data_IF_642600883049
#
_entry.id   IF_642600883049
#
_cell.length_a   1.000
_cell.length_b   1.000
_cell.length_c   1.000
_cell.angle_alpha   90.00
_cell.angle_beta   90.00
_cell.angle_gamma   90.00
#
_symmetry.space_group_name_H-M   'P 1'
#
loop_
_entity.id
_entity.type
_entity.pdbx_description
1 polymer ?
#
# COMPACT_ATOMS: atom_id res chain seq x y z
N UNK A 1 -53.01 -7.56 28.25
CA UNK A 1 -51.90 -6.90 28.54
C UNK A 1 -50.66 -6.99 27.40
N UNK A 2 -50.94 -8.76 27.71
CA UNK A 2 -49.13 -9.54 26.97
C UNK A 2 -49.30 -8.96 25.08
N UNK A 3 -50.36 -8.91 24.48
CA UNK A 3 -50.67 -8.99 23.24
C UNK A 3 -50.32 -7.42 22.87
N UNK A 4 -50.60 -6.25 23.32
CA UNK A 4 -49.80 -5.05 23.59
C UNK A 4 -48.55 -4.65 23.45
N UNK A 5 -48.31 -5.40 23.58
CA UNK A 5 -46.06 -5.42 24.32
C UNK A 5 -45.78 -5.88 23.23
N UNK A 6 -46.35 -7.11 22.59
CA UNK A 6 -45.94 -7.67 21.73
C UNK A 6 -45.74 -6.99 20.44
N UNK A 7 -47.14 -5.86 20.52
CA UNK A 7 -47.03 -5.63 19.18
C UNK A 7 -45.89 -4.39 19.02
N UNK A 8 -46.12 -3.76 20.13
CA UNK A 8 -44.98 -2.49 20.57
C UNK A 8 -43.28 -2.75 20.38
N UNK A 9 -43.11 -4.45 20.82
CA UNK A 9 -41.56 -5.06 20.13
C UNK A 9 -41.35 -5.25 19.09
N UNK A 10 -42.50 -5.66 18.09
CA UNK A 10 -42.62 -5.97 16.45
C UNK A 10 -42.42 -4.38 15.98
N UNK A 11 -43.23 -3.00 16.39
CA UNK A 11 -42.68 -2.42 15.58
C UNK A 11 -41.86 -1.43 15.77
N UNK A 12 -40.80 -1.57 16.99
CA UNK A 12 -39.96 -1.36 18.16
C UNK A 12 -38.63 -2.09 17.11
N UNK A 13 -38.42 -3.37 16.82
CA UNK A 13 -37.80 -4.21 15.73
C UNK A 13 -37.93 -4.03 14.46
N UNK A 14 -38.91 -3.18 13.94
CA UNK A 14 -39.02 -2.66 12.41
C UNK A 14 -38.63 -1.34 12.43
N UNK A 15 -38.52 -0.36 13.38
CA UNK A 15 -38.26 0.52 13.11
C UNK A 15 -36.62 0.92 13.23
N UNK A 16 -36.23 -0.07 14.32
CA UNK A 16 -34.85 -0.08 14.33
C UNK A 16 -33.69 -1.20 13.42
N UNK A 17 -34.52 -1.79 12.47
CA UNK A 17 -34.07 -2.54 11.21
C UNK A 17 -34.31 -1.25 9.79
N UNK A 18 -35.20 -0.29 9.38
CA UNK A 18 -35.19 0.55 8.86
C UNK A 18 -34.15 1.42 9.08
N UNK A 19 -33.99 1.92 10.78
CA UNK A 19 -32.70 2.86 11.09
C UNK A 19 -31.75 2.47 10.66
N UNK A 20 -31.46 1.05 10.95
CA UNK A 20 -29.98 0.62 10.74
C UNK A 20 -29.88 0.42 8.83
N UNK A 21 -30.94 0.43 8.44
CA UNK A 21 -30.33 -0.22 6.50
C UNK A 21 -30.47 1.69 6.57
N UNK A 22 -30.70 2.53 6.60
CA UNK A 22 -30.62 4.20 6.90
C UNK A 22 -29.28 4.25 7.00
N UNK A 23 -28.24 3.87 8.06
CA UNK A 23 -27.23 4.28 8.85
C UNK A 23 -26.12 3.74 8.32
N UNK A 24 -26.60 2.46 7.43
CA UNK A 24 -25.44 1.59 6.81
C UNK A 24 -25.30 1.95 4.96
N UNK A 25 -26.61 2.74 5.10
CA UNK A 25 -26.81 3.46 3.71
C UNK A 25 -25.83 4.70 3.61
N UNK A 26 -25.75 5.64 4.91
CA UNK A 26 -24.92 6.95 4.78
C UNK A 26 -23.67 6.66 5.73
N UNK A 27 -23.24 5.63 5.78
CA UNK A 27 -21.83 4.98 6.09
C UNK A 27 -20.97 5.26 5.21
N UNK A 28 -21.63 4.42 3.68
CA UNK A 28 -21.19 4.60 2.17
C UNK A 28 -20.36 5.18 1.62
N UNK A 29 -20.47 6.71 2.20
CA UNK A 29 -19.38 8.01 1.95
C UNK A 29 -18.33 7.32 1.13
N UNK A 30 -18.44 7.14 0.07
CA UNK A 30 -16.80 7.31 -0.83
C UNK A 30 -15.47 8.66 -0.70
N UNK A 31 -15.88 8.47 0.36
CA UNK A 31 -14.40 9.90 0.79
C UNK A 31 -13.36 8.95 0.47
N UNK A 32 -12.80 9.47 -0.25
CA UNK A 32 -11.06 8.79 -0.57
C UNK A 32 -10.25 8.83 0.69
N UNK A 33 -10.34 7.83 1.49
CA UNK A 33 -9.53 7.55 2.28
C UNK A 33 -8.12 8.11 2.22
N UNK A 34 -7.07 9.56 2.90
CA UNK A 34 -5.72 9.46 2.55
C UNK A 34 -5.48 9.68 3.84
N UNK A 35 -3.72 9.25 4.13
CA UNK A 35 -2.98 8.78 5.18
C UNK A 35 -1.80 10.35 4.93
N UNK A 36 -1.70 11.08 6.48
CA UNK A 36 -0.58 12.03 6.05
C UNK A 36 0.59 11.88 7.00
N UNK A 37 1.47 11.59 6.64
CA UNK A 37 3.03 11.09 7.15
C UNK A 37 3.33 12.81 7.53
N UNK A 38 4.59 12.31 8.90
CA UNK A 38 5.21 12.89 9.59
C UNK A 38 5.86 14.44 8.96
N UNK A 39 6.48 13.92 7.43
CA UNK A 39 6.35 15.61 6.59
C UNK A 39 4.91 16.54 6.18
N UNK A 40 3.71 15.98 6.48
CA UNK A 40 2.75 16.27 6.02
C UNK A 40 2.13 16.13 4.69
N UNK A 41 2.76 15.30 3.84
CA UNK A 41 2.70 14.55 2.69
C UNK A 41 1.60 14.23 2.90
N UNK A 42 0.06 14.18 1.84
CA UNK A 42 -0.56 13.82 1.72
C UNK A 42 -1.12 12.43 0.83
N UNK A 43 -1.62 11.59 0.74
CA UNK A 43 -1.50 10.25 -0.18
C UNK A 43 -2.74 9.74 -0.28
N UNK A 44 -2.99 9.39 -1.22
CA UNK A 44 -4.59 8.75 -1.77
C UNK A 44 -4.23 7.30 -1.32
N UNK A 45 -5.55 6.70 -1.17
CA UNK A 45 -5.63 5.43 -1.06
C UNK A 45 -6.21 4.26 -2.35
N UNK A 46 -6.21 3.36 -2.29
CA UNK A 46 -7.19 2.30 -2.92
C UNK A 46 -7.21 0.96 -2.61
N UNK A 47 -8.39 0.16 -2.60
CA UNK A 47 -8.70 -1.01 -2.08
C UNK A 47 -8.57 -2.03 -3.15
N UNK A 48 -7.41 -2.85 -3.19
CA UNK A 48 -7.06 -4.53 -3.72
C UNK A 48 -7.45 -5.23 -3.61
N UNK A 49 -8.56 -5.84 -4.08
CA UNK A 49 -8.98 -7.11 -3.18
C UNK A 49 -9.01 -7.14 -1.48
N UNK A 50 -8.51 -7.50 -0.61
CA UNK A 50 -8.45 -7.13 0.76
C UNK A 50 -7.82 -6.53 1.36
N UNK A 51 -6.80 -5.89 0.08
CA UNK A 51 -5.42 -5.16 0.71
C UNK A 51 -5.24 -3.41 0.35
N UNK A 52 -5.54 -2.37 1.34
CA UNK A 52 -5.49 -1.10 1.25
C UNK A 52 -4.14 -0.36 0.87
N UNK A 53 -3.75 0.09 -0.53
CA UNK A 53 -2.48 0.75 -0.78
C UNK A 53 -2.52 2.09 -1.30
N UNK A 54 -1.44 2.67 -0.83
CA UNK A 54 -1.11 4.35 -1.34
C UNK A 54 -0.92 3.86 -2.91
N UNK A 55 -1.54 5.10 -3.39
CA UNK A 55 -1.80 5.03 -4.79
C UNK A 55 -0.23 5.86 -5.45
N UNK A 56 0.47 7.00 -4.35
CA UNK A 56 1.30 7.55 -5.21
C UNK A 56 2.83 6.96 -4.04
N UNK A 57 3.91 7.48 -4.34
CA UNK A 57 4.68 6.45 -3.60
C UNK A 57 5.51 7.59 -2.64
N UNK A 58 6.00 7.19 -1.83
CA UNK A 58 6.64 7.84 -0.35
C UNK A 58 7.23 8.79 -0.97
N UNK A 59 7.47 10.20 -0.02
CA UNK A 59 7.81 11.43 -0.14
C UNK A 59 8.63 12.02 1.22
N UNK A 60 8.70 11.03 1.90
CA UNK A 60 9.47 11.06 3.11
C UNK A 60 10.76 11.46 3.26
N UNK A 61 11.26 12.78 4.23
CA UNK A 61 12.39 12.92 4.41
C UNK A 61 12.43 12.62 5.85
N UNK A 62 11.44 12.30 6.86
CA UNK A 62 11.95 12.01 8.29
C UNK A 62 11.26 10.32 8.26
N UNK A 63 11.53 9.85 9.26
CA UNK A 63 11.54 8.69 10.06
C UNK A 63 9.80 9.10 10.73
N UNK A 64 9.12 8.11 10.88
CA UNK A 64 7.61 8.00 12.11
C UNK A 64 8.29 8.88 13.40
N UNK A 65 9.06 8.73 13.74
CA UNK A 65 9.73 9.30 14.98
C UNK A 65 9.74 10.93 14.75
N UNK A 66 10.23 11.41 13.44
CA UNK A 66 11.02 12.71 13.38
C UNK A 66 12.16 12.57 13.65
N UNK A 67 12.61 11.72 13.09
CA UNK A 67 14.16 11.96 12.72
C UNK A 67 14.55 11.89 11.23
N UNK A 68 15.47 12.80 10.79
CA UNK A 68 15.96 12.99 9.65
C UNK A 68 16.34 11.27 9.03
N UNK A 69 16.15 11.30 7.56
CA UNK A 69 16.12 10.39 6.55
C UNK A 69 17.38 10.97 6.23
N UNK A 70 18.92 10.70 6.08
CA UNK A 70 19.90 11.42 5.22
C UNK A 70 19.81 11.27 3.70
N UNK A 71 19.56 12.57 2.84
CA UNK A 71 19.52 12.92 1.93
C UNK A 71 20.77 12.74 1.49
N UNK A 72 20.89 11.87 0.11
CA UNK A 72 22.69 11.69 -0.57
C UNK A 72 22.22 11.63 -1.72
N UNK A 73 22.99 12.42 -2.17
CA UNK A 73 23.04 12.55 -3.77
C UNK A 73 24.58 12.44 -4.49
N UNK A 74 25.22 12.08 -3.35
CA UNK A 74 26.81 12.07 -3.91
C UNK A 74 26.72 10.29 -4.81
N UNK A 75 27.10 9.72 -5.77
CA UNK A 75 27.00 8.53 -5.73
C UNK A 75 28.25 7.69 -5.49
N UNK A 76 29.45 8.07 -4.49
CA UNK A 76 30.51 7.46 -4.22
C UNK A 76 29.77 7.04 -2.59
N UNK A 77 29.24 8.05 -1.83
CA UNK A 77 28.95 8.04 -0.57
C UNK A 77 27.01 7.06 -0.69
N UNK A 78 26.41 7.01 -1.63
CA UNK A 78 25.18 6.49 -1.92
C UNK A 78 25.75 4.85 -2.07
N UNK A 79 26.55 4.35 -2.86
CA UNK A 79 27.00 2.91 -2.35
C UNK A 79 27.70 1.98 -1.30
N UNK A 80 28.07 2.91 -0.63
CA UNK A 80 28.93 2.64 0.44
C UNK A 80 28.02 2.61 1.88
N UNK A 81 26.81 3.07 1.59
CA UNK A 81 25.72 3.25 2.84
C UNK A 81 25.40 2.39 3.48
N UNK A 82 25.27 1.85 5.14
CA UNK A 82 24.77 0.91 5.77
C UNK A 82 23.66 1.36 6.82
N UNK A 83 23.38 2.95 6.33
CA UNK A 83 21.99 3.37 6.90
C UNK A 83 20.77 3.48 5.99
N UNK A 84 19.98 4.22 6.74
CA UNK A 84 18.59 4.48 5.65
C UNK A 84 19.24 6.31 5.15
N UNK A 85 19.02 6.07 3.82
CA UNK A 85 18.98 7.26 3.10
C UNK A 85 18.10 7.34 1.91
N UNK A 86 17.94 8.62 1.24
CA UNK A 86 16.89 8.84 -0.01
C UNK A 86 17.53 9.55 -0.94
N UNK A 87 17.34 9.92 -1.84
CA UNK A 87 17.55 11.00 -2.87
C UNK A 87 16.40 11.25 -3.96
N UNK A 88 16.25 12.13 -4.93
CA UNK A 88 15.09 11.81 -6.04
C UNK A 88 15.85 11.60 -7.03
N UNK A 89 15.45 11.26 -7.85
CA UNK A 89 15.87 10.73 -8.91
C UNK A 89 16.69 11.60 -9.91
N UNK A 90 17.96 11.10 -10.07
CA UNK A 90 18.74 12.43 -10.43
C UNK A 90 19.25 13.50 -9.92
N UNK A 91 18.55 13.83 -8.81
CA UNK A 91 18.88 14.84 -7.52
C UNK A 91 17.95 15.70 -7.70
N UNK A 92 16.85 15.76 -8.92
CA UNK A 92 15.90 16.47 -9.04
C UNK A 92 14.50 17.28 -8.41
N UNK A 93 14.66 17.49 -7.68
CA UNK A 93 12.89 17.62 -6.83
C UNK A 93 11.73 17.47 -7.68
N UNK A 94 11.77 18.15 -8.93
CA UNK A 94 10.90 18.19 -9.81
C UNK A 94 10.72 16.74 -10.71
N UNK A 95 11.54 15.44 -10.09
CA UNK A 95 11.10 13.92 -10.34
C UNK A 95 10.46 13.59 -9.10
N UNK A 96 10.86 14.28 -7.26
CA UNK A 96 10.61 13.83 -6.36
C UNK A 96 8.68 14.19 -6.14
N UNK A 97 8.55 15.45 -6.91
CA UNK A 97 7.23 15.76 -6.91
C UNK A 97 6.58 14.94 -7.84
N UNK A 98 6.41 14.48 -8.72
CA UNK A 98 5.95 13.40 -9.70
C UNK A 98 6.05 11.88 -9.35
N UNK A 99 7.47 11.29 -9.16
CA UNK A 99 7.67 9.65 -9.20
C UNK A 99 7.81 9.60 -7.55
N UNK A 100 8.01 10.62 -6.57
CA UNK A 100 8.71 10.17 -5.47
C UNK A 100 9.73 10.10 -4.76
N UNK A 101 9.96 9.23 -3.82
CA UNK A 101 11.68 9.74 -3.19
C UNK A 101 12.48 8.48 -3.64
N UNK A 102 13.77 7.86 -3.92
CA UNK A 102 14.50 6.36 -3.91
C UNK A 102 14.69 6.31 -2.48
N UNK A 103 14.98 5.19 -1.91
CA UNK A 103 15.34 5.18 -0.50
C UNK A 103 15.94 3.89 -1.13
N UNK A 104 17.29 3.52 -0.15
CA UNK A 104 17.79 2.50 0.16
C UNK A 104 16.88 1.49 0.83
N UNK A 105 17.38 -0.02 1.19
CA UNK A 105 16.88 -0.90 2.01
C UNK A 105 16.98 -0.43 3.51
N UNK A 106 18.17 -0.14 3.80
CA UNK A 106 18.49 0.25 5.34
C UNK A 106 17.37 1.44 5.69
N UNK A 107 16.84 2.17 4.82
CA UNK A 107 15.51 2.98 5.19
C UNK A 107 14.17 2.41 5.37
N UNK A 108 14.45 1.10 4.71
CA UNK A 108 12.58 0.52 4.93
C UNK A 108 13.07 -0.18 6.17
N UNK A 109 14.21 -0.71 6.60
CA UNK A 109 14.20 -2.06 7.52
C UNK A 109 14.87 -1.20 9.07
N UNK A 110 14.68 0.23 8.93
CA UNK A 110 15.34 1.20 9.88
C UNK A 110 13.65 1.36 11.32
N UNK A 111 14.19 0.88 12.95
CA UNK A 111 13.29 0.90 13.80
C UNK A 111 12.11 1.85 13.82
N UNK A 112 12.93 2.64 13.61
CA UNK A 112 12.22 4.55 13.71
C UNK A 112 11.04 4.33 12.55
N UNK A 113 10.94 3.81 11.31
CA UNK A 113 9.81 3.30 10.92
C UNK A 113 9.45 4.42 9.66
N UNK A 114 10.13 3.96 8.63
CA UNK A 114 9.58 4.67 7.29
C UNK A 114 8.27 5.04 6.62
N UNK A 115 7.37 4.40 7.02
CA UNK A 115 5.94 4.41 6.85
C UNK A 115 5.04 5.36 7.54
N UNK A 116 4.23 5.76 7.33
CA UNK A 116 3.03 6.45 8.28
C UNK A 116 2.83 5.83 9.01
N UNK A 117 1.85 6.55 10.31
CA UNK A 117 1.73 5.61 11.37
C UNK A 117 -0.01 4.50 10.78
N UNK A 118 -0.08 3.74 11.30
CA UNK A 118 -0.85 2.28 10.58
C UNK A 118 -0.84 1.78 9.42
N UNK A 119 0.63 2.26 8.84
CA UNK A 119 1.34 1.97 7.48
C UNK A 119 2.17 0.99 7.79
N UNK A 120 2.55 0.50 6.97
CA UNK A 120 4.25 -0.64 6.30
C UNK A 120 4.26 -0.15 4.94
N UNK A 121 5.57 -0.48 4.93
CA UNK A 121 5.93 -1.06 3.42
C UNK A 121 6.23 -2.24 3.34
N UNK A 122 5.42 -2.59 2.01
CA UNK A 122 4.52 -3.95 1.67
C UNK A 122 5.68 -5.25 2.32
N UNK A 123 5.22 -6.34 2.49
CA UNK A 123 5.97 -7.50 2.26
C UNK A 123 6.32 -8.02 1.11
N UNK A 124 7.08 -9.26 0.96
CA UNK A 124 6.94 -10.10 -0.92
C UNK A 124 5.69 -10.85 -0.50
N UNK A 125 5.12 -11.70 0.82
CA UNK A 125 4.26 -11.96 0.73
C UNK A 125 2.51 -11.25 0.38
N UNK A 126 2.87 -10.38 0.79
CA UNK A 126 1.69 -9.49 0.74
C UNK A 126 1.57 -8.87 -0.69
N UNK A 127 2.73 -8.24 -1.39
CA UNK A 127 3.05 -8.31 -2.88
C UNK A 127 2.15 -9.49 -3.53
N UNK A 128 2.84 -10.85 -3.00
CA UNK A 128 2.78 -11.72 -3.66
C UNK A 128 0.84 -11.94 -3.35
N UNK A 129 0.55 -11.46 -2.54
CA UNK A 129 -1.29 -11.88 -2.55
C UNK A 129 -1.87 -10.86 -3.20
N UNK A 130 -1.35 -9.53 -3.51
CA UNK A 130 -1.31 -8.75 -4.85
C UNK A 130 -1.82 -9.45 -6.37
N UNK A 131 -0.59 -9.63 -6.37
CA UNK A 131 -0.75 -10.49 -8.10
C UNK A 131 -1.56 -11.58 -7.85
N UNK A 132 -1.71 -12.68 -7.36
CA UNK A 132 -2.51 -14.05 -6.94
C UNK A 132 -3.64 -12.80 -7.25
N UNK A 133 -4.23 -12.13 -6.72
CA UNK A 133 -5.63 -11.53 -6.56
C UNK A 133 -6.03 -11.26 -8.31
N UNK A 134 -4.83 -10.56 -8.64
CA UNK A 134 -4.94 -9.96 -9.97
C UNK A 134 -4.97 -11.05 -11.32
N UNK A 135 -5.09 -12.48 -10.60
CA UNK A 135 -5.38 -13.78 -11.58
C UNK A 135 -3.88 -14.76 -11.57
N UNK A 136 -2.87 -14.14 -11.02
CA UNK A 136 -1.45 -15.09 -10.78
C UNK A 136 -1.89 -16.19 -10.13
N UNK A 137 -1.10 -17.39 -11.26
CA UNK A 137 -1.48 -18.44 -9.86
C UNK A 137 -0.15 -18.22 -8.47
N UNK A 138 -0.70 -19.47 -7.56
CA UNK A 138 0.29 -19.31 -6.47
C UNK A 138 1.45 -20.10 -6.63
N UNK A 139 1.72 -21.04 -7.66
CA UNK A 139 2.92 -21.16 -8.49
C UNK A 139 3.96 -20.38 -8.66
N UNK A 140 3.28 -19.87 -9.86
CA UNK A 140 4.25 -18.39 -10.44
C UNK A 140 4.45 -17.20 -9.34
N UNK A 141 3.52 -17.00 -8.72
CA UNK A 141 3.65 -15.99 -7.58
C UNK A 141 5.08 -16.47 -6.60
N UNK A 142 5.31 -17.86 -6.66
CA UNK A 142 6.68 -17.81 -5.88
C UNK A 142 7.71 -18.34 -6.75
N UNK A 143 7.71 -17.68 -7.70
CA UNK A 143 9.13 -17.72 -8.73
C UNK A 143 9.79 -16.21 -8.68
N UNK A 144 10.90 -16.56 -9.21
CA UNK A 144 11.68 -15.34 -9.38
C UNK A 144 11.49 -14.89 -11.16
N UNK A 145 12.03 -14.01 -11.25
CA UNK A 145 12.44 -13.65 -13.13
C UNK A 145 10.69 -12.99 -13.10
N UNK A 146 10.66 -12.78 -14.77
CA UNK A 146 9.38 -12.03 -15.28
C UNK A 146 8.08 -13.20 -15.15
N UNK A 147 7.07 -12.65 -14.51
CA UNK A 147 6.04 -13.69 -13.83
C UNK A 147 4.38 -13.30 -14.33
N UNK A 148 3.52 -13.87 -14.38
CA UNK A 148 2.31 -13.94 -14.62
C UNK A 148 2.14 -13.62 -16.10
N UNK A 149 1.19 -13.52 -16.32
CA UNK A 149 0.56 -12.22 -17.42
C UNK A 149 0.47 -10.92 -18.06
N UNK A 150 -0.66 -10.69 -17.26
CA UNK A 150 -0.69 -9.14 -17.42
C UNK A 150 -0.60 -8.37 -16.06
N UNK A 151 -0.42 -8.81 -14.91
CA UNK A 151 -0.56 -8.24 -14.11
C UNK A 151 0.26 -6.67 -13.73
N UNK A 152 1.01 -6.90 -14.22
CA UNK A 152 1.88 -5.48 -14.10
C UNK A 152 1.19 -4.58 -14.96
N UNK A 153 0.39 -4.71 -16.51
CA UNK A 153 -0.17 -3.87 -16.85
C UNK A 153 -1.59 -3.89 -16.25
N UNK A 154 -2.53 -4.14 -15.03
CA UNK A 154 -3.28 -4.13 -14.47
C UNK A 154 -2.88 -2.64 -13.30
N UNK A 155 -1.67 -2.51 -13.29
CA UNK A 155 -0.89 -1.77 -12.33
C UNK A 155 -0.45 -0.40 -12.55
N UNK A 156 0.09 -0.69 -13.67
CA UNK A 156 0.30 0.13 -14.48
C UNK A 156 -0.20 2.08 -14.62
N UNK A 157 -0.14 2.98 -14.74
CA UNK A 157 -0.81 3.98 -15.05
C UNK A 157 -1.11 3.91 -16.67
N UNK A 158 -2.18 4.37 -16.87
CA UNK A 158 -2.54 4.21 -18.13
C UNK A 158 -2.31 5.30 -18.57
N UNK A 159 -2.03 5.08 -20.47
CA UNK A 159 -1.63 6.33 -21.11
C UNK A 159 -0.17 6.18 -21.11
N UNK A 160 0.61 7.58 -21.93
CA UNK A 160 1.73 7.60 -22.13
C UNK A 160 2.48 9.10 -21.67
N UNK A 161 1.96 9.87 -20.69
CA UNK A 161 2.26 10.81 -19.73
C UNK A 161 3.98 10.31 -19.33
N UNK A 162 4.11 9.66 -18.37
CA UNK A 162 4.61 8.66 -18.15
C UNK A 162 5.39 7.69 -18.02
N UNK A 163 4.43 6.68 -18.96
CA UNK A 163 5.07 5.66 -19.77
C UNK A 163 5.48 5.92 -20.63
N UNK A 164 7.07 6.12 -21.44
CA UNK A 164 7.14 6.28 -22.63
C UNK A 164 7.80 4.83 -23.37
N UNK A 165 6.97 4.92 -24.71
CA UNK A 165 7.07 3.77 -25.36
C UNK A 165 8.16 3.03 -25.53
N UNK A 166 8.23 1.60 -26.35
CA UNK A 166 8.29 1.12 -27.50
C UNK A 166 6.68 0.73 -27.37
N UNK A 167 6.29 0.21 -26.67
CA UNK A 167 4.47 -0.33 -26.48
C UNK A 167 3.27 -0.04 -25.61
N UNK A 168 3.03 1.23 -25.56
CA UNK A 168 1.94 1.45 -24.91
C UNK A 168 0.90 0.93 -24.77
N UNK A 169 0.77 0.14 -24.92
CA UNK A 169 -1.23 -0.39 -25.15
C UNK A 169 -1.23 -1.28 -24.51
N UNK A 170 -0.34 -2.19 -22.89
CA UNK A 170 -0.91 -2.83 -21.92
C UNK A 170 -1.18 -2.20 -20.03
N UNK A 171 -0.64 -1.13 -20.36
CA UNK A 171 -1.02 -0.04 -18.93
C UNK A 171 -2.67 -0.26 -19.18
N UNK A 172 -3.63 -0.78 -18.07
CA UNK A 172 -4.59 -0.87 -17.78
C UNK A 172 -5.59 -0.22 -16.87
N UNK A 173 -4.56 -0.01 -15.68
CA UNK A 173 -4.68 0.72 -14.41
C UNK A 173 -5.95 -0.42 -14.14
N UNK A 174 -6.64 -0.98 -14.01
CA UNK A 174 -7.49 -1.94 -13.77
C UNK A 174 -8.11 -1.52 -12.01
N UNK A 175 -6.90 -1.46 -11.48
CA UNK A 175 -6.95 -1.58 -10.18
C UNK A 175 -6.62 -0.35 -9.60
N UNK A 176 -6.71 0.57 -10.68
CA UNK A 176 -6.10 2.06 -9.83
C UNK A 176 -4.89 2.10 -8.73
N UNK A 177 -4.07 1.20 -9.00
CA UNK A 177 -3.00 1.22 -8.29
C UNK A 177 -2.07 2.21 -8.75
N UNK A 178 -2.18 2.77 -10.12
CA UNK A 178 -1.31 3.64 -10.99
C UNK A 178 0.28 3.78 -10.78
N UNK A 179 0.74 2.60 -10.66
CA UNK A 179 2.34 2.56 -10.89
C UNK A 179 3.01 3.88 -12.10
N UNK A 180 4.15 4.55 -11.47
CA UNK A 180 4.51 5.39 -12.06
C UNK A 180 5.96 4.61 -12.34
N UNK A 181 6.52 5.11 -13.48
CA UNK A 181 8.45 4.66 -14.12
C UNK A 181 8.94 5.56 -13.74
N UNK A 182 9.14 5.34 -12.17
CA UNK A 182 9.92 6.49 -11.48
C UNK A 182 11.69 6.10 -11.35
N UNK A 183 11.95 5.46 -12.46
CA UNK A 183 13.61 4.69 -12.19
C UNK A 183 13.96 4.33 -10.99
N UNK A 184 15.19 4.57 -11.46
CA UNK A 184 15.77 3.55 -9.64
C UNK A 184 17.68 3.94 -9.84
N UNK A 185 17.97 3.66 -8.81
CA UNK A 185 19.53 4.26 -8.63
C UNK A 185 20.55 2.83 -8.21
N UNK A 186 21.16 3.00 -9.20
CA UNK A 186 22.20 1.72 -9.13
C UNK A 186 22.90 1.22 -8.05
N UNK A 187 23.06 0.32 -7.16
CA UNK A 187 24.15 -0.01 -6.24
C UNK A 187 25.97 -0.87 -7.21
N UNK A 188 25.04 -1.72 -8.03
CA UNK A 188 25.83 -2.18 -8.70
C UNK A 188 26.99 -1.96 -9.67
N UNK A 189 28.07 -2.36 -9.69
CA UNK A 189 29.41 -1.86 -10.46
C UNK A 189 30.01 -0.45 -10.28
N UNK A 190 29.48 0.02 -8.46
CA UNK A 190 29.85 1.16 -6.99
C UNK A 190 29.86 2.67 -8.76
N UNK A 191 28.75 2.83 -9.10
CA UNK A 191 28.76 4.09 -9.83
C UNK A 191 27.69 4.93 -9.33
N UNK A 192 26.71 4.78 -8.79
CA UNK A 192 25.53 5.30 -7.78
C UNK A 192 24.71 5.63 -8.96
N UNK A 193 24.83 5.82 -10.25
CA UNK A 193 24.10 6.48 -11.55
C UNK A 193 22.44 5.73 -11.45
N UNK A 194 21.88 6.51 -11.71
CA UNK A 194 20.34 6.74 -11.78
C UNK A 194 20.30 6.45 -13.75
N UNK A 195 19.14 5.51 -13.76
CA UNK A 195 18.60 4.55 -14.82
C UNK A 195 16.96 4.20 -14.66
N UNK A 196 16.84 4.64 -16.40
CA UNK A 196 14.99 3.83 -16.64
C UNK A 196 13.82 4.87 -16.48
N UNK A 197 13.93 5.79 -15.46
CA UNK A 197 12.69 7.00 -15.52
C UNK A 197 11.98 7.05 -16.84
N UNK A 198 10.57 6.89 -16.31
CA UNK A 198 9.56 6.78 -18.15
C UNK A 198 9.35 5.67 -18.29
N UNK A 199 10.07 4.72 -18.02
CA UNK A 199 10.39 3.33 -18.90
C UNK A 199 10.36 1.98 -17.49
N UNK A 200 11.10 2.32 -16.33
CA UNK A 200 10.71 1.71 -15.67
C UNK A 200 10.22 2.19 -14.03
N UNK A 201 9.58 1.35 -13.25
CA UNK A 201 9.38 1.77 -12.30
C UNK A 201 9.63 0.42 -11.03
N UNK A 202 10.42 0.55 -9.81
CA UNK A 202 10.80 -0.58 -9.05
C UNK A 202 10.39 0.29 -8.17
N UNK A 203 9.98 -1.12 -6.98
CA UNK A 203 9.11 -0.92 -5.85
C UNK A 203 9.56 -1.94 -4.58
N UNK A 204 10.45 -1.60 -3.43
CA UNK A 204 11.24 -2.54 -2.36
C UNK A 204 9.65 -3.17 -1.67
N UNK A 205 10.00 -4.73 -1.62
CA UNK A 205 9.62 -5.00 -0.20
C UNK A 205 10.38 -4.88 1.28
N UNK A 206 9.18 -5.05 1.95
CA UNK A 206 10.50 -5.15 3.22
C UNK A 206 10.67 -6.59 4.00
N UNK A 207 10.53 -7.29 2.91
CA UNK A 207 11.26 -8.93 2.85
C UNK A 207 12.40 -8.73 2.40
N UNK A 208 13.89 -9.29 3.68
CA UNK A 208 15.10 -9.61 3.34
C UNK A 208 15.11 -11.00 2.49
N UNK A 209 15.66 -11.03 1.22
CA UNK A 209 16.22 -12.46 1.34
C UNK A 209 17.91 -13.27 1.72
N UNK A 210 18.38 -12.41 1.98
CA UNK A 210 19.80 -12.50 3.01
C UNK A 210 20.58 -11.23 3.35
N UNK A 211 21.61 -11.36 3.83
CA UNK A 211 22.20 -10.34 4.32
C UNK A 211 22.63 -9.18 3.56
N UNK A 212 22.82 -9.75 2.18
CA UNK A 212 23.80 -8.82 1.39
C UNK A 212 22.52 -8.09 0.71
N UNK A 213 21.14 -8.82 0.49
CA UNK A 213 19.95 -8.50 -0.81
C UNK A 213 18.40 -8.53 0.21
N UNK A 214 17.11 -7.34 -0.65
CA UNK A 214 16.41 -7.75 -0.12
C UNK A 214 15.31 -7.49 -1.72
N UNK A 215 13.92 -8.21 -1.41
CA UNK A 215 12.89 -8.24 -2.50
C UNK A 215 12.59 -7.02 -3.07
N UNK A 216 12.54 -7.20 -4.22
CA UNK A 216 11.74 -5.92 -5.13
C UNK A 216 10.75 -6.29 -6.21
N UNK A 217 9.73 -5.44 -6.49
CA UNK A 217 9.15 -5.63 -7.64
C UNK A 217 9.58 -4.38 -8.72
N UNK A 218 9.25 -4.90 -10.27
CA UNK A 218 10.26 -4.11 -11.10
C UNK A 218 8.93 -4.34 -12.18
N UNK A 219 8.61 -2.92 -12.60
CA UNK A 219 7.49 -2.97 -14.04
C UNK A 219 8.25 -2.16 -15.07
N UNK A 220 7.97 -2.71 -15.68
CA UNK A 220 8.49 -2.22 -17.46
C UNK A 220 7.77 -2.08 -18.47
N UNK A 221 7.73 -0.82 -19.71
CA UNK A 221 7.21 -0.54 -20.58
C UNK A 221 6.93 -1.79 -21.70
N UNK A 222 7.87 -2.41 -21.50
CA UNK A 222 8.33 -3.19 -22.59
C UNK A 222 7.07 -5.01 -22.03
N UNK A 223 6.70 -4.97 -20.69
CA UNK A 223 6.47 -6.13 -20.12
C UNK A 223 4.68 -5.95 -19.38
N UNK A 224 4.09 -6.86 -19.32
CA UNK A 224 2.29 -6.74 -18.87
C UNK A 224 2.63 -7.76 -17.63
N UNK A 225 3.66 -8.66 -17.63
CA UNK A 225 4.19 -9.36 -16.47
C UNK A 225 4.70 -8.45 -15.37
N UNK A 226 4.99 -8.91 -14.28
CA UNK A 226 5.84 -8.26 -13.11
C UNK A 226 6.76 -9.21 -12.92
N UNK A 227 8.11 -8.26 -12.82
CA UNK A 227 9.81 -8.86 -12.42
C UNK A 227 9.52 -8.63 -10.84
N UNK A 228 10.10 -9.97 -10.52
CA UNK A 228 10.28 -10.22 -8.98
C UNK A 228 12.00 -10.58 -8.98
N UNK A 229 12.37 -10.32 -8.26
CA UNK A 229 14.09 -10.14 -8.20
C UNK A 229 14.33 -9.36 -6.82
N UNK A 230 15.91 -10.15 -6.62
CA UNK A 230 16.74 -9.15 -5.62
C UNK A 230 17.63 -8.65 -5.69
N UNK A 231 17.92 -6.86 -4.95
CA UNK A 231 19.43 -6.47 -4.89
C UNK A 231 19.91 -6.02 -3.41
N UNK A 232 20.92 -5.71 -3.78
CA UNK A 232 21.70 -5.45 -2.72
C UNK A 232 20.96 -4.15 -2.20
N UNK A 233 21.13 -4.09 -0.74
CA UNK A 233 20.08 -3.44 0.17
C UNK A 233 20.49 -1.71 0.09
N UNK A 234 21.49 -1.10 -0.56
CA UNK A 234 21.97 -0.14 -1.09
C UNK A 234 21.46 0.60 -2.20
N UNK A 235 20.79 -0.44 -3.31
CA UNK A 235 20.03 -0.02 -4.34
C UNK A 235 18.68 0.94 -4.19
N UNK A 236 18.62 1.76 -4.90
CA UNK A 236 17.44 3.15 -4.60
C UNK A 236 16.50 2.59 -5.31
N UNK A 237 15.08 2.06 -5.11
CA UNK A 237 13.58 2.26 -5.43
C UNK A 237 12.98 2.95 -4.83
N UNK A 238 11.91 3.50 -5.29
CA UNK A 238 10.76 3.82 -4.48
C UNK A 238 10.01 2.70 -3.29
N UNK A 239 9.21 3.11 -2.99
CA UNK A 239 8.56 2.88 -1.47
C UNK A 239 6.71 3.39 -2.13
N UNK A 240 6.16 2.12 -1.74
CA UNK A 240 4.67 2.48 -1.63
C UNK A 240 4.41 1.69 -0.31
N UNK A 241 2.85 2.07 0.74
CA UNK A 241 2.62 1.45 1.96
C UNK A 241 1.42 0.59 1.46
N UNK A 242 0.96 -0.45 2.27
CA UNK A 242 -0.05 -1.37 2.92
C UNK A 242 -0.37 -0.44 4.25
N UNK A 243 -1.64 -0.60 4.28
CA UNK A 243 -2.12 -0.07 5.66
C UNK A 243 -2.01 -1.88 6.29
N UNK A 244 -1.84 -1.42 7.83
CA UNK A 244 -2.02 -2.54 8.88
C UNK A 244 -3.40 -2.98 9.30
N UNK A 245 -4.17 -2.44 8.77
CA UNK A 245 -6.01 -2.74 8.75
C UNK A 245 -6.09 -3.67 7.71
N UNK A 246 -6.81 -4.21 7.44
CA UNK A 246 -7.51 -5.48 6.46
C UNK A 246 -9.04 -4.22 6.33
N UNK A 247 -9.25 -4.28 5.12
CA UNK A 247 -10.52 -3.97 4.61
C UNK A 247 -11.92 -4.50 5.28
N UNK A 248 -12.88 -3.71 5.98
CA UNK A 248 -13.64 -3.95 6.73
C UNK A 248 -13.68 -3.89 8.04
N UNK A 249 -13.05 -3.36 8.88
CA UNK A 249 -12.31 -2.56 9.91
C UNK A 249 -12.05 -1.12 10.59
N UNK A 250 -13.30 -0.54 9.77
CA UNK A 250 -13.23 0.86 10.56
C UNK A 250 -13.25 0.78 12.16
N UNK A 251 -12.27 1.50 12.20
CA UNK A 251 -12.18 1.29 14.17
C UNK A 251 -13.41 2.04 14.92
N UNK A 252 -14.46 2.55 14.30
CA UNK A 252 -15.24 3.16 14.75
C UNK A 252 -16.70 1.81 15.04
N UNK A 253 -16.41 1.07 13.85
CA UNK A 253 -17.46 0.55 13.41
C UNK A 253 -17.53 -0.92 14.59
N UNK A 254 -16.07 -1.52 14.80
CA UNK A 254 -16.76 -2.49 15.69
C UNK A 254 -16.77 -1.88 17.36
N UNK A 255 -16.44 -0.65 17.77
CA UNK A 255 -16.75 -0.09 18.85
C UNK A 255 -18.26 -0.05 19.16
N UNK A 256 -18.65 0.61 17.90
CA UNK A 256 -20.49 0.35 18.11
C UNK A 256 -21.25 -1.15 18.66
N UNK A 257 -20.07 -2.11 17.49
CA UNK A 257 -20.94 -3.22 17.18
C UNK A 257 -20.71 -4.02 18.59
N UNK A 258 -19.08 -3.86 19.16
CA UNK A 258 -19.07 -4.60 20.85
C UNK A 258 -20.16 -3.79 21.64
N UNK A 259 -19.84 -2.42 21.69
CA UNK A 259 -20.95 -1.61 23.04
C UNK A 259 -22.71 -2.40 22.77
N UNK A 260 -23.04 -2.30 21.81
CA UNK A 260 -24.48 -3.06 21.21
C UNK A 260 -24.33 -4.42 21.64
N UNK A 261 -23.43 -5.46 21.34
CA UNK A 261 -24.05 -6.32 21.62
C UNK A 261 -24.27 -7.34 23.19
N UNK A 262 -23.11 -6.35 23.58
CA UNK A 262 -23.32 -6.07 25.18
C UNK A 262 -24.53 -5.66 25.93
N UNK A 263 -24.42 -4.47 25.45
CA UNK A 263 -25.95 -3.90 25.98
C UNK A 263 -26.76 -4.92 25.61
N UNK A 264 -27.42 -5.56 24.44
CA UNK A 264 -28.40 -6.31 23.89
C UNK A 264 -28.59 -7.71 25.17
N UNK A 265 -26.80 -8.40 25.28
CA UNK A 265 -27.32 -8.92 26.40
C UNK A 265 -27.41 -9.06 27.39
N UNK A 266 -26.81 -7.64 28.23
CA UNK A 266 -27.87 -7.19 29.70
C UNK A 266 -29.36 -7.01 29.65
N UNK A 267 -29.87 -6.55 28.51
CA UNK A 267 -31.27 -6.45 28.86
C UNK A 267 -32.19 -7.54 28.07
N UNK A 268 -31.24 -8.52 27.80
CA UNK A 268 -32.27 -9.59 27.71
C UNK A 268 -32.05 -10.86 28.43
N UNK A 269 -30.77 -10.98 29.65
CA UNK A 269 -30.55 -11.65 31.01
C UNK A 269 -31.10 -10.81 32.08
N UNK A 270 -32.05 -9.81 31.96
CA UNK A 270 -33.02 -9.74 33.22
C UNK A 270 -34.50 -9.71 32.91
N UNK A 271 -34.64 -10.58 32.06
CA UNK A 271 -36.14 -11.23 32.04
C UNK A 271 -36.52 -12.39 32.69
N UNK A 272 -37.39 -12.51 33.89
CA UNK A 272 -37.68 -13.43 35.24
C UNK A 272 -37.99 -14.68 33.94
N UNK A 273 -37.37 -15.84 34.02
CA UNK A 273 -37.66 -17.26 33.36
C UNK A 273 -39.26 -17.23 33.92
N UNK A 274 -40.08 -17.26 33.06
CA UNK A 274 -41.34 -17.76 33.74
C UNK A 274 -41.15 -19.43 33.69
N UNK A 275 -41.65 -20.14 34.93
CA UNK A 275 -42.28 -21.46 35.21
C UNK A 275 -43.42 -21.40 34.84
#
# INVERSE_FOLDING_TARGET
MQNKLAFILFLLQKKLILFFAVFTFFAGGNEALTVTDYDGNVYRTVTIGTQIWLLENLKVTHYRNGDPITEVRDSINWVSLINGAWCHYNNDPMNGAVYGNLYNWYAIEDSRGLAPAGWHVPSDEEWKTLEIYLGMSEIEANMTDWRGTDQGAQLKETGTIHWQWPTGNEATNSTGFTALPGGWRIYFLYTGSFYNINTTGEWWSSTEKDASGAWLRNLCVYHADIYRISFGKTHGCSVRCISDSPVGIKNGVLFCIMFFIVSYFFLVSHFPRKT
#
